data_IF_975532565227
#
_entry.id   IF_975532565227
#
_cell.length_a   1.000
_cell.length_b   1.000
_cell.length_c   1.000
_cell.angle_alpha   90.00
_cell.angle_beta   90.00
_cell.angle_gamma   90.00
#
_symmetry.space_group_name_H-M   'P 1'
#
loop_
_entity.id
_entity.type
_entity.pdbx_description
1 polymer ?
#
# COMPACT_ATOMS: atom_id res chain seq x y z
N UNK A 1 -0.83 -16.30 -42.83
CA UNK A 1 -1.18 -14.99 -42.46
C UNK A 1 0.24 -15.35 -41.77
N UNK A 2 1.33 -15.65 -42.13
CA UNK A 2 2.84 -15.85 -41.41
C UNK A 2 3.73 -15.01 -42.11
N UNK A 3 3.34 -13.83 -43.33
CA UNK A 3 3.94 -13.23 -43.70
C UNK A 3 3.75 -11.46 -43.93
N UNK A 4 3.25 -11.15 -42.82
CA UNK A 4 3.02 -9.72 -42.52
C UNK A 4 4.22 -8.80 -41.91
N UNK A 5 5.06 -8.60 -43.01
CA UNK A 5 5.82 -7.47 -41.74
C UNK A 5 5.40 -6.65 -41.98
N UNK A 6 4.19 -5.75 -41.84
CA UNK A 6 3.91 -4.48 -41.62
C UNK A 6 3.17 -4.86 -40.24
N UNK A 7 2.66 -5.75 -39.75
CA UNK A 7 1.60 -5.74 -38.57
C UNK A 7 2.45 -7.49 -37.59
N UNK A 8 2.88 -7.42 -36.50
CA UNK A 8 4.12 -8.67 -36.13
C UNK A 8 3.22 -8.74 -34.80
N UNK A 9 2.18 -9.24 -34.84
CA UNK A 9 1.28 -9.69 -33.64
C UNK A 9 2.12 -10.49 -32.32
N UNK A 10 3.10 -11.32 -32.94
CA UNK A 10 4.00 -11.95 -31.89
C UNK A 10 5.03 -10.37 -31.45
N UNK A 11 5.26 -9.81 -32.05
CA UNK A 11 6.24 -8.60 -30.94
C UNK A 11 4.99 -7.60 -30.11
N UNK A 12 3.25 -7.77 -30.83
CA UNK A 12 2.54 -7.01 -29.70
C UNK A 12 2.53 -7.68 -28.45
N UNK A 13 2.43 -9.27 -28.58
CA UNK A 13 2.18 -9.40 -27.64
C UNK A 13 3.10 -9.75 -26.45
N UNK A 14 4.60 -9.48 -27.07
CA UNK A 14 5.81 -9.42 -26.07
C UNK A 14 5.67 -8.38 -25.74
N UNK A 15 5.33 -6.94 -26.31
CA UNK A 15 5.10 -5.69 -25.71
C UNK A 15 3.70 -5.99 -24.81
N UNK A 16 2.95 -6.31 -24.96
CA UNK A 16 2.15 -6.26 -24.48
C UNK A 16 2.24 -7.07 -22.50
N UNK A 17 3.06 -8.34 -22.58
CA UNK A 17 3.68 -9.16 -21.28
C UNK A 17 3.98 -8.24 -20.94
N UNK A 18 5.32 -7.60 -21.42
CA UNK A 18 6.61 -6.44 -21.28
C UNK A 18 5.61 -5.36 -20.51
N UNK A 19 4.89 -4.79 -21.12
CA UNK A 19 4.05 -3.80 -20.27
C UNK A 19 3.58 -4.20 -18.91
N UNK A 20 2.80 -5.72 -18.89
CA UNK A 20 2.37 -6.03 -17.27
C UNK A 20 3.43 -6.21 -16.53
N UNK A 21 3.98 -7.16 -17.44
CA UNK A 21 5.92 -7.25 -16.40
C UNK A 21 6.38 -5.78 -15.45
N UNK A 22 6.67 -4.81 -16.68
CA UNK A 22 6.87 -3.79 -15.95
C UNK A 22 5.78 -2.51 -15.05
N UNK A 23 4.65 -2.86 -14.63
CA UNK A 23 3.60 -2.55 -13.99
C UNK A 23 3.75 -3.23 -13.12
N UNK A 24 3.88 -4.70 -12.37
CA UNK A 24 3.68 -5.50 -11.73
C UNK A 24 5.16 -4.68 -10.65
N UNK A 25 6.35 -4.68 -11.70
CA UNK A 25 7.45 -4.02 -11.09
C UNK A 25 7.52 -2.65 -10.65
N UNK A 26 6.41 -2.08 -11.41
CA UNK A 26 6.03 -0.83 -10.89
C UNK A 26 5.55 -1.06 -9.06
N UNK A 27 4.47 -2.16 -9.13
CA UNK A 27 3.93 -2.04 -7.94
C UNK A 27 4.63 -2.98 -6.78
N UNK A 28 5.65 -3.45 -7.15
CA UNK A 28 6.76 -4.38 -6.16
C UNK A 28 7.91 -3.22 -5.41
N UNK A 29 8.18 -2.27 -6.58
CA UNK A 29 8.94 -1.20 -6.01
C UNK A 29 8.36 -0.53 -5.00
N UNK A 30 7.21 0.00 -5.52
CA UNK A 30 6.36 0.57 -4.64
C UNK A 30 6.19 0.46 -3.13
N UNK A 31 6.08 -0.62 -2.93
CA UNK A 31 5.61 -1.99 -1.77
C UNK A 31 6.91 -2.15 -1.13
N UNK A 32 8.07 -2.08 -1.99
CA UNK A 32 9.30 -1.89 -1.01
C UNK A 32 10.06 -0.60 -0.35
N UNK A 33 9.58 0.13 -1.18
CA UNK A 33 10.05 1.78 -0.80
C UNK A 33 9.12 2.37 0.31
N UNK A 34 8.09 1.60 0.33
CA UNK A 34 6.90 2.10 1.34
C UNK A 34 7.07 1.23 2.72
N UNK A 35 7.80 -0.05 2.93
CA UNK A 35 7.50 -0.96 3.62
C UNK A 35 5.90 -1.43 3.55
N UNK A 36 5.11 -1.37 2.97
CA UNK A 36 3.55 -1.82 3.28
C UNK A 36 3.26 -2.51 2.21
N UNK A 37 2.66 -3.46 1.87
CA UNK A 37 1.78 -4.01 1.36
C UNK A 37 0.50 -3.31 0.47
N UNK A 38 0.28 -2.41 1.41
CA UNK A 38 -1.00 -1.49 0.65
C UNK A 38 -0.55 -0.30 1.41
N UNK A 39 -0.25 0.65 0.19
CA UNK A 39 -0.04 2.27 0.01
C UNK A 39 -0.55 3.20 0.30
N UNK A 40 -1.84 2.77 -1.03
CA UNK A 40 -2.75 3.95 -1.12
C UNK A 40 -4.34 3.48 -0.79
N UNK A 41 -5.47 4.10 -1.11
CA UNK A 41 -6.99 3.34 -0.87
C UNK A 41 -7.47 2.74 -2.33
N UNK A 42 -6.37 2.80 -3.50
CA UNK A 42 -6.65 2.09 -4.74
C UNK A 42 -6.03 0.43 -4.56
N UNK A 43 -5.06 0.62 -3.82
CA UNK A 43 -4.21 -0.76 -3.82
C UNK A 43 -5.10 -1.61 -2.96
N UNK A 44 -6.17 -1.26 -1.85
CA UNK A 44 -7.48 -2.05 -1.28
C UNK A 44 -7.51 -1.06 -0.29
N UNK A 45 -9.01 -0.79 -0.68
CA UNK A 45 -9.70 0.38 0.25
C UNK A 45 -10.25 0.13 1.15
N UNK A 46 -10.68 -1.07 1.48
CA UNK A 46 -11.69 -2.07 2.40
C UNK A 46 -10.43 -2.11 3.54
N UNK A 47 -9.30 -2.68 3.31
CA UNK A 47 -8.16 -2.64 4.30
C UNK A 47 -7.40 -1.45 4.71
N UNK A 48 -7.61 -0.42 3.76
CA UNK A 48 -6.95 0.75 4.19
C UNK A 48 -7.52 1.45 4.91
N UNK A 49 -8.86 1.48 5.24
CA UNK A 49 -10.13 1.94 5.46
C UNK A 49 -9.84 1.48 7.13
N UNK A 50 -9.98 0.29 7.17
CA UNK A 50 -9.70 -0.52 8.29
C UNK A 50 -8.50 -0.31 9.18
N UNK A 51 -7.09 -0.07 8.42
CA UNK A 51 -6.04 0.26 9.11
C UNK A 51 -5.78 2.04 9.42
N UNK A 52 -6.77 2.56 8.61
CA UNK A 52 -6.41 4.26 9.17
C UNK A 52 -7.21 3.89 10.31
N UNK A 53 -8.69 2.99 10.70
CA UNK A 53 -9.51 3.32 11.87
C UNK A 53 -8.40 2.47 13.01
N UNK A 54 -7.80 1.70 12.48
CA UNK A 54 -6.68 1.00 13.99
C UNK A 54 -5.22 1.87 14.45
N UNK A 55 -5.28 2.36 13.33
CA UNK A 55 -4.09 3.69 14.02
C UNK A 55 -5.10 5.02 14.69
N UNK A 56 -5.72 4.94 13.93
CA UNK A 56 -6.92 6.23 14.68
C UNK A 56 -6.90 5.75 16.31
N UNK A 57 -7.49 3.81 16.90
CA UNK A 57 -7.60 3.28 18.01
C UNK A 57 -6.75 3.59 18.18
N UNK A 58 -4.99 3.46 17.92
CA UNK A 58 -4.05 3.49 18.75
C UNK A 58 -3.66 4.74 19.14
N UNK A 59 -3.26 5.69 18.69
CA UNK A 59 -3.34 7.03 18.67
C UNK A 59 -4.65 7.69 20.12
N UNK A 60 -5.71 7.22 19.89
CA UNK A 60 -6.61 7.42 21.20
C UNK A 60 -6.59 6.56 22.54
N UNK A 61 -5.95 5.89 22.29
CA UNK A 61 -5.45 4.67 23.53
C UNK A 61 -4.11 5.14 23.93
N UNK A 62 -2.89 6.03 23.74
CA UNK A 62 -1.88 6.40 23.65
C UNK A 62 -2.45 7.57 24.23
N UNK A 63 -3.34 8.31 23.91
CA UNK A 63 -3.66 9.83 24.75
C UNK A 63 -4.27 9.78 26.23
N UNK A 64 -5.20 8.65 25.93
CA UNK A 64 -5.57 7.84 27.41
C UNK A 64 -4.47 7.51 28.24
N UNK A 65 -3.99 7.02 27.68
CA UNK A 65 -2.37 6.44 28.87
C UNK A 65 -1.55 7.38 29.09
N UNK A 66 -1.35 8.64 28.20
CA UNK A 66 -0.91 9.60 28.82
C UNK A 66 -1.38 10.66 29.67
N UNK A 67 -3.04 10.64 29.68
CA UNK A 67 -3.70 10.94 30.61
C UNK A 67 -3.40 10.38 31.97
N UNK A 68 -3.78 9.25 31.90
CA UNK A 68 -3.58 8.46 33.01
C UNK A 68 -2.63 8.62 33.55
N UNK A 69 -1.27 8.37 32.98
CA UNK A 69 -0.04 8.41 33.68
C UNK A 69 0.14 10.25 34.09
N UNK A 70 -0.22 11.04 34.15
CA UNK A 70 -0.59 12.31 34.17
C UNK A 70 -1.25 12.62 35.82
N UNK A 71 -2.32 11.66 35.34
CA UNK A 71 -3.14 11.78 36.91
C UNK A 71 -2.63 10.40 37.94
N UNK A 72 -1.73 9.77 37.49
CA UNK A 72 -1.04 8.71 38.74
C UNK A 72 -0.13 10.32 39.10
N UNK A 73 0.32 10.57 38.26
CA UNK A 73 1.67 11.60 38.69
C UNK A 73 1.27 12.69 39.60
N UNK A 74 -0.62 12.97 39.30
CA UNK A 74 -0.70 13.98 40.49
C UNK A 74 -1.19 13.80 41.55
N UNK A 75 -1.63 12.54 41.92
CA UNK A 75 -2.07 11.55 43.13
C UNK A 75 -0.73 11.14 44.03
N UNK A 76 0.49 10.69 42.89
CA UNK A 76 1.78 10.89 44.05
C UNK A 76 2.39 11.66 44.78
N UNK A 77 2.19 12.91 44.21
CA UNK A 77 2.45 14.31 44.76
C UNK A 77 1.74 14.19 46.62
#
# INVERSE_FOLDING_TARGET
MANSVNTNVSAMIALQNLNSTNADLNVTQGRINTGKRINNAKDNGAVWAIAQNQRATSQSLNAVRESLQRGQSTVDV
#
